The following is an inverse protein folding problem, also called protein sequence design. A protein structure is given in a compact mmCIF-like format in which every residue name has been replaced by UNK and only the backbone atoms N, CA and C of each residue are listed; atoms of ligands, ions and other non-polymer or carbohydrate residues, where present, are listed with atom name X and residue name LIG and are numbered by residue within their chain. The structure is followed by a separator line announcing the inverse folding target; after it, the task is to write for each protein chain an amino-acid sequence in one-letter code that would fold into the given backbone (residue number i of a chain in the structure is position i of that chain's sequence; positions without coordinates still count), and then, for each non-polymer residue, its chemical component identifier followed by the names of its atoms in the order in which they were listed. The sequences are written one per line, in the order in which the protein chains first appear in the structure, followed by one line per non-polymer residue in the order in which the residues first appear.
data_IF_329295405550
#
_entry.id   IF_329295405550
#
_cell.length_a   1.000
_cell.length_b   1.000
_cell.length_c   1.000
_cell.angle_alpha   90.00
_cell.angle_beta   90.00
_cell.angle_gamma   90.00
#
_symmetry.space_group_name_H-M   'P 1'
#
loop_
_entity.id
_entity.type
_entity.pdbx_description
1 polymer ?
#
# COMPACT_ATOMS: atom_id res chain seq x y z
N UNK A 1 -1.91 -35.93 -15.19
CA UNK A 1 -2.12 -35.33 -13.41
C UNK A 1 -1.44 -33.84 -13.57
N UNK A 2 -1.29 -33.35 -14.15
CA UNK A 2 -0.63 -31.66 -14.22
C UNK A 2 -0.31 -30.57 -14.86
N UNK A 3 -1.50 -30.87 -15.75
CA UNK A 3 -1.34 -29.90 -17.29
C UNK A 3 -1.79 -29.13 -16.59
N UNK A 4 -2.31 -28.31 -15.38
CA UNK A 4 -1.95 -26.53 -14.85
C UNK A 4 -1.13 -26.12 -14.29
N UNK A 5 -0.01 -27.00 -13.72
CA UNK A 5 0.65 -26.12 -13.13
C UNK A 5 1.72 -25.17 -13.51
N UNK A 6 1.33 -24.22 -13.03
CA UNK A 6 1.90 -22.81 -13.72
C UNK A 6 3.24 -22.44 -12.51
N UNK A 7 4.22 -22.83 -13.28
CA UNK A 7 5.67 -23.15 -12.87
C UNK A 7 5.88 -21.77 -12.45
N UNK A 8 5.76 -21.04 -13.09
CA UNK A 8 6.42 -19.37 -13.02
C UNK A 8 5.66 -18.53 -12.06
N UNK A 9 4.31 -18.66 -11.70
CA UNK A 9 4.04 -18.70 -10.20
C UNK A 9 4.00 -19.10 -9.02
N UNK A 10 4.60 -20.80 -9.42
CA UNK A 10 5.37 -21.62 -7.84
C UNK A 10 6.36 -20.41 -7.71
N UNK A 11 7.14 -20.47 -8.81
CA UNK A 11 8.96 -20.31 -8.75
C UNK A 11 8.79 -18.60 -8.50
N UNK A 12 7.73 -17.86 -8.46
CA UNK A 12 7.39 -16.55 -7.86
C UNK A 12 6.99 -16.31 -5.86
N UNK A 13 7.03 -17.30 -5.75
CA UNK A 13 7.68 -17.93 -4.16
C UNK A 13 8.89 -17.67 -3.82
N UNK A 14 9.68 -17.57 -5.10
CA UNK A 14 10.97 -17.74 -4.36
C UNK A 14 12.00 -19.18 -3.97
N UNK A 15 12.45 -18.93 -3.31
CA UNK A 15 13.55 -20.31 -2.31
C UNK A 15 12.69 -20.97 -2.05
N UNK A 16 11.15 -20.96 -1.10
CA UNK A 16 10.04 -21.86 -1.28
C UNK A 16 9.58 -22.28 -2.01
N UNK A 17 9.08 -22.41 -3.22
CA UNK A 17 8.87 -22.36 -4.69
C UNK A 17 9.77 -23.40 -5.46
N UNK A 18 11.27 -22.98 -4.97
CA UNK A 18 11.85 -23.59 -6.09
C UNK A 18 12.39 -25.25 -5.06
N UNK A 19 12.07 -24.73 -3.78
CA UNK A 19 12.26 -26.32 -3.02
C UNK A 19 10.86 -26.91 -3.42
N UNK A 20 9.69 -26.31 -3.23
CA UNK A 20 8.60 -27.60 -3.29
C UNK A 20 9.03 -28.05 -5.10
N UNK A 21 9.64 -27.21 -5.70
CA UNK A 21 10.14 -28.08 -7.64
C UNK A 21 10.61 -28.50 -7.31
N UNK A 22 12.23 -28.82 -6.65
CA UNK A 22 12.85 -29.97 -6.34
C UNK A 22 12.16 -31.25 -5.77
N UNK A 23 11.43 -31.32 -5.16
CA UNK A 23 10.90 -32.31 -4.38
C UNK A 23 9.77 -32.73 -5.37
N UNK A 24 9.08 -32.11 -5.86
CA UNK A 24 8.32 -32.59 -7.00
C UNK A 24 8.69 -33.53 -8.30
N UNK A 25 9.68 -32.92 -8.24
CA UNK A 25 10.94 -33.60 -9.81
C UNK A 25 11.60 -34.64 -9.19
N UNK A 26 11.74 -35.14 -7.83
CA UNK A 26 11.98 -36.09 -7.00
C UNK A 26 11.43 -37.01 -6.87
N UNK A 27 9.92 -36.83 -6.55
CA UNK A 27 8.57 -37.68 -6.77
C UNK A 27 8.61 -38.05 -8.47
N UNK A 28 8.40 -37.24 -9.10
CA UNK A 28 8.20 -37.87 -10.74
C UNK A 28 9.50 -38.83 -11.34
N UNK A 29 10.52 -38.32 -10.38
CA UNK A 29 11.62 -39.22 -11.13
C UNK A 29 11.76 -41.03 -10.46
N UNK A 30 11.04 -40.98 -8.93
CA UNK A 30 11.26 -41.61 -8.59
C UNK A 30 9.90 -42.91 -9.21
N UNK A 31 8.52 -41.80 -9.25
CA UNK A 31 7.40 -42.68 -10.32
C UNK A 31 8.05 -42.94 -11.50
N UNK A 32 8.47 -42.25 -12.30
CA UNK A 32 8.56 -42.68 -13.37
C UNK A 32 9.94 -43.87 -14.06
N UNK A 33 10.51 -43.84 -12.71
CA UNK A 33 11.42 -44.94 -12.77
C UNK A 33 10.97 -46.59 -12.02
N UNK A 34 9.60 -46.46 -11.20
CA UNK A 34 8.83 -47.51 -10.44
C UNK A 34 8.17 -47.55 -11.65
N UNK A 35 7.36 -46.38 -13.01
CA UNK A 35 6.24 -47.46 -13.34
C UNK A 35 6.81 -47.42 -14.84
N UNK A 36 8.23 -48.31 -14.95
CA UNK A 36 8.11 -49.30 -16.40
C UNK A 36 8.53 -50.81 -16.17
N UNK A 37 7.81 -50.94 -17.38
CA UNK A 37 7.22 -52.25 -17.67
C UNK A 37 9.25 -53.22 -17.44
N UNK A 38 9.73 -52.75 -17.53
CA UNK A 38 11.52 -53.60 -16.78
C UNK A 38 11.47 -53.27 -15.56
N UNK A 39 12.55 -54.49 -15.05
CA UNK A 39 12.57 -54.51 -13.24
C UNK A 39 13.09 -52.72 -13.15
N UNK A 40 13.27 -52.27 -12.18
CA UNK A 40 13.88 -51.00 -11.85
C UNK A 40 15.59 -50.70 -11.80
N UNK A 41 15.79 -49.91 -12.41
CA UNK A 41 17.51 -49.86 -12.60
C UNK A 41 17.77 -49.58 -10.98
N UNK A 42 18.79 -50.35 -10.74
CA UNK A 42 19.23 -50.14 -9.11
C UNK A 42 19.90 -49.20 -8.85
N UNK A 43 20.94 -48.97 -9.86
CA UNK A 43 21.96 -47.57 -9.86
C UNK A 43 21.08 -46.00 -9.89
N UNK A 44 20.13 -45.67 -10.31
CA UNK A 44 19.19 -44.85 -10.76
C UNK A 44 18.21 -44.58 -9.95
N UNK A 45 17.81 -45.65 -9.15
CA UNK A 45 17.22 -45.60 -7.59
C UNK A 45 18.23 -44.59 -6.39
N UNK A 46 19.70 -45.44 -6.27
CA UNK A 46 20.36 -45.05 -5.61
C UNK A 46 21.21 -43.26 -5.99
N UNK A 47 20.64 -43.39 -7.29
CA UNK A 47 20.60 -41.56 -7.51
C UNK A 47 19.71 -40.88 -7.17
N UNK A 48 18.41 -41.14 -7.29
CA UNK A 48 17.29 -40.33 -6.66
C UNK A 48 17.12 -40.64 -5.32
N UNK A 49 17.67 -41.34 -4.79
CA UNK A 49 17.48 -41.28 -3.44
C UNK A 49 18.80 -40.55 -2.71
N UNK A 50 19.82 -40.23 -3.28
CA UNK A 50 20.99 -39.25 -3.33
C UNK A 50 20.43 -37.82 -3.17
N UNK A 51 19.62 -38.11 -4.53
CA UNK A 51 18.89 -36.63 -4.73
C UNK A 51 18.05 -36.06 -3.84
N UNK A 52 17.50 -36.87 -3.36
CA UNK A 52 16.34 -36.65 -2.25
C UNK A 52 16.69 -36.29 -0.97
N UNK A 53 18.10 -36.94 -0.69
CA UNK A 53 18.25 -36.62 0.89
C UNK A 53 18.82 -35.31 0.69
N UNK A 54 19.76 -34.88 -0.29
CA UNK A 54 20.06 -33.75 -0.65
C UNK A 54 18.89 -32.47 -0.98
N UNK A 55 18.10 -32.68 -1.34
CA UNK A 55 17.20 -31.73 -1.38
C UNK A 55 16.51 -31.67 0.06
N UNK A 56 16.07 -32.61 0.52
CA UNK A 56 15.57 -32.45 2.06
C UNK A 56 16.51 -31.75 2.78
N UNK A 57 17.72 -31.64 2.72
CA UNK A 57 18.87 -31.27 3.76
C UNK A 57 19.03 -29.52 3.01
N UNK A 58 18.53 -29.20 1.62
CA UNK A 58 18.36 -27.79 1.43
C UNK A 58 17.26 -27.22 1.85
N UNK A 59 16.24 -27.97 1.82
CA UNK A 59 14.75 -27.34 2.34
C UNK A 59 14.80 -26.80 3.74
N UNK A 60 15.38 -28.02 4.68
CA UNK A 60 14.90 -27.63 5.82
C UNK A 60 16.56 -26.26 6.40
N UNK A 61 17.92 -26.08 5.55
CA UNK A 61 18.86 -25.35 5.77
C UNK A 61 18.13 -23.71 5.13
N UNK A 62 17.26 -23.68 3.88
CA UNK A 62 16.53 -22.95 3.81
C UNK A 62 15.44 -22.87 4.59
N UNK A 63 14.96 -23.55 5.04
CA UNK A 63 13.46 -23.24 6.19
C UNK A 63 14.21 -22.43 7.21
N UNK A 64 15.63 -23.10 7.96
CA UNK A 64 16.48 -22.53 9.02
C UNK A 64 16.71 -21.06 9.10
N UNK A 65 16.62 -20.46 7.84
CA UNK A 65 17.45 -19.48 7.16
C UNK A 65 16.42 -18.18 7.34
N UNK A 66 15.48 -19.19 6.52
CA UNK A 66 14.22 -18.00 6.16
C UNK A 66 13.31 -17.60 7.45
N UNK A 67 13.09 -18.31 8.59
CA UNK A 67 12.63 -18.04 9.56
C UNK A 67 13.23 -16.89 9.78
N UNK A 68 14.19 -16.47 10.89
CA UNK A 68 14.40 -15.10 11.33
C UNK A 68 14.55 -14.26 10.00
N UNK A 69 14.83 -14.35 8.99
CA UNK A 69 14.20 -13.35 7.90
C UNK A 69 12.83 -12.81 7.78
N UNK A 70 12.07 -13.74 7.99
CA UNK A 70 10.41 -13.72 7.65
C UNK A 70 10.01 -12.54 9.35
N UNK A 71 10.68 -13.26 10.18
CA UNK A 71 10.27 -12.32 11.42
C UNK A 71 10.34 -11.28 11.58
N UNK A 72 11.75 -11.07 10.91
CA UNK A 72 12.39 -9.64 10.61
C UNK A 72 11.43 -8.06 10.11
N UNK A 73 11.18 -9.13 8.57
CA UNK A 73 10.59 -8.69 7.84
C UNK A 73 8.76 -8.21 7.93
N UNK A 74 8.61 -9.26 9.33
CA UNK A 74 7.36 -8.74 10.18
C UNK A 74 7.48 -7.22 10.44
N UNK A 75 8.51 -7.56 11.70
CA UNK A 75 8.99 -6.50 12.83
C UNK A 75 9.07 -5.19 11.86
N UNK A 76 9.59 -5.24 10.43
CA UNK A 76 10.26 -3.84 9.72
C UNK A 76 8.77 -3.76 9.15
N UNK A 77 7.53 -4.37 9.07
CA UNK A 77 6.43 -3.96 8.32
C UNK A 77 5.68 -3.35 9.66
N UNK A 78 5.98 -3.50 10.42
CA UNK A 78 5.22 -3.13 11.74
C UNK A 78 6.12 -1.63 11.67
N UNK A 79 7.27 -1.53 11.73
CA UNK A 79 8.14 -0.13 11.97
C UNK A 79 7.82 0.92 10.76
N UNK A 80 7.47 0.15 9.72
CA UNK A 80 7.37 0.81 8.81
C UNK A 80 5.61 1.44 8.63
N UNK A 81 5.08 0.61 9.18
CA UNK A 81 3.31 1.41 9.04
C UNK A 81 3.19 2.39 10.88
N UNK A 82 4.25 2.00 11.38
CA UNK A 82 4.17 2.62 12.65
C UNK A 82 5.10 4.12 12.28
N UNK A 83 5.79 3.99 11.52
CA UNK A 83 6.83 5.20 10.56
C UNK A 83 5.38 6.22 10.14
N UNK A 84 4.31 5.54 8.93
CA UNK A 84 3.52 6.30 8.27
C UNK A 84 2.47 6.57 8.76
N UNK A 85 2.13 6.08 9.87
CA UNK A 85 0.81 6.49 10.89
C UNK A 85 1.54 7.81 11.52
N UNK A 86 2.62 8.02 12.01
CA UNK A 86 3.67 9.39 12.76
C UNK A 86 3.92 10.37 11.47
N UNK A 87 3.91 10.32 10.30
CA UNK A 87 4.18 10.99 9.77
C UNK A 87 2.68 11.30 8.78
N UNK A 88 1.97 10.66 8.82
CA UNK A 88 0.05 10.80 8.69
C UNK A 88 -0.26 11.85 9.52
N UNK A 89 -0.26 11.69 10.99
CA UNK A 89 -0.38 12.64 11.88
C UNK A 89 0.25 14.20 11.82
N UNK A 90 1.30 14.05 11.38
CA UNK A 90 1.91 15.59 11.42
C UNK A 90 1.56 16.15 10.39
N UNK A 91 1.27 15.46 8.83
CA UNK A 91 0.40 15.72 7.46
C UNK A 91 -1.05 16.35 8.19
N UNK A 92 -1.78 15.40 8.26
CA UNK A 92 -2.77 15.63 8.47
C UNK A 92 -3.63 17.13 9.77
N UNK A 93 -2.36 17.55 11.14
CA UNK A 93 -2.39 18.33 11.55
C UNK A 93 -2.10 19.62 10.75
N UNK A 94 -1.29 19.44 9.52
CA UNK A 94 -0.89 20.67 8.67
C UNK A 94 -2.26 20.79 7.84
N UNK A 95 -3.31 20.06 7.65
CA UNK A 95 -4.70 20.12 7.00
C UNK A 95 -5.59 20.78 7.98
N UNK A 96 -5.81 20.77 9.27
CA UNK A 96 -6.46 21.20 10.21
C UNK A 96 -5.86 22.81 10.19
N UNK A 97 -4.66 23.14 10.21
CA UNK A 97 -4.28 24.57 10.00
C UNK A 97 -4.58 25.18 8.40
N UNK A 98 -4.74 24.46 7.68
CA UNK A 98 -4.72 24.99 6.42
C UNK A 98 -6.53 25.54 6.28
N UNK A 99 -7.52 24.24 7.01
CA UNK A 99 -8.98 24.82 7.02
C UNK A 99 -9.16 26.02 7.85
N UNK A 100 -8.27 26.05 8.59
CA UNK A 100 -8.46 27.48 9.84
C UNK A 100 -7.91 28.59 9.16
N UNK A 101 -6.81 28.53 8.21
CA UNK A 101 -6.27 29.94 7.55
C UNK A 101 -7.27 30.13 6.31
N UNK A 102 -7.99 29.37 5.61
CA UNK A 102 -8.89 29.16 4.55
C UNK A 102 -9.73 29.98 5.22
N UNK A 103 -10.62 29.75 6.77
CA UNK A 103 -11.52 30.37 6.98
C UNK A 103 -11.38 32.17 7.37
N UNK A 104 -9.86 32.07 8.02
CA UNK A 104 -9.48 33.56 8.03
C UNK A 104 -9.76 34.52 6.53
N UNK A 105 -9.03 33.68 5.59
CA UNK A 105 -9.03 34.67 4.97
C UNK A 105 -10.87 34.87 4.07
N UNK A 106 -11.71 34.08 3.94
CA UNK A 106 -13.55 33.77 3.91
C UNK A 106 -13.70 34.95 4.65
N UNK A 107 -13.01 35.26 6.21
CA UNK A 107 -13.72 35.94 7.22
C UNK A 107 -13.06 37.58 6.57
N UNK A 108 -12.19 37.92 6.14
CA UNK A 108 -11.41 39.42 5.45
C UNK A 108 -11.64 39.21 4.28
N UNK A 109 -12.93 38.81 3.45
CA UNK A 109 -13.39 39.34 2.59
C UNK A 109 -14.59 40.06 2.34
N UNK A 110 -15.08 40.48 3.16
CA UNK A 110 -16.46 41.52 3.42
C UNK A 110 -15.36 42.72 2.70
N UNK A 111 -14.75 43.28 2.34
CA UNK A 111 -14.03 44.40 1.97
C UNK A 111 -13.80 44.22 0.54
N UNK A 112 -13.86 45.06 -0.60
CA UNK A 112 -13.03 44.55 -2.15
C UNK A 112 -11.66 45.27 -1.98
N UNK A 113 -11.03 44.46 -1.40
CA UNK A 113 -9.68 44.72 -1.40
C UNK A 113 -8.84 43.11 -2.49
N UNK A 114 -8.14 43.71 -3.25
CA UNK A 114 -7.50 42.39 -3.91
C UNK A 114 -7.69 40.94 -4.20
N UNK A 115 -9.29 40.99 -5.10
CA UNK A 115 -9.23 39.16 -5.48
C UNK A 115 -8.51 38.34 -5.65
N UNK A 116 -7.81 38.84 -6.71
CA UNK A 116 -6.64 37.96 -7.29
C UNK A 116 -5.75 37.94 -6.09
N UNK A 117 -5.17 38.60 -5.10
CA UNK A 117 -4.30 38.08 -4.13
C UNK A 117 -4.68 37.02 -3.12
N UNK A 118 -6.57 37.32 -2.79
CA UNK A 118 -6.87 36.35 -2.21
C UNK A 118 -7.38 35.04 -2.77
N UNK A 119 -7.63 34.69 -4.02
CA UNK A 119 -8.03 33.67 -4.99
C UNK A 119 -6.25 33.23 -4.87
N UNK A 120 -4.98 33.35 -4.78
CA UNK A 120 -3.57 33.11 -4.94
C UNK A 120 -3.46 32.81 -3.70
N UNK A 121 -3.55 33.29 -2.97
CA UNK A 121 -3.20 32.75 -1.25
C UNK A 121 -4.59 31.18 -0.95
N UNK A 122 -5.60 31.22 -1.46
CA UNK A 122 -6.59 30.27 -1.28
C UNK A 122 -5.92 28.87 -2.14
N UNK A 123 -5.37 29.10 -3.69
CA UNK A 123 -4.68 28.40 -4.19
C UNK A 123 -3.72 27.84 -4.01
N UNK A 124 -2.46 28.66 -2.97
CA UNK A 124 -1.37 27.90 -2.57
C UNK A 124 -1.90 26.91 -1.51
N UNK A 125 -2.88 27.08 -0.35
CA UNK A 125 -3.29 26.46 0.43
C UNK A 125 -4.14 25.15 -0.07
N UNK A 126 -4.82 24.98 -0.99
CA UNK A 126 -5.40 24.00 -1.78
C UNK A 126 -4.31 22.96 -2.21
N UNK A 127 -3.36 23.71 -2.49
CA UNK A 127 -2.49 23.01 -3.52
C UNK A 127 -1.14 22.42 -2.07
N UNK A 128 -0.71 23.17 -0.86
CA UNK A 128 -0.44 22.40 -0.11
C UNK A 128 -1.28 20.95 1.07
N UNK A 129 -2.86 21.38 0.76
CA UNK A 129 -3.66 20.14 0.93
C UNK A 129 -3.80 18.83 0.03
N UNK A 130 -3.57 19.35 -1.72
CA UNK A 130 -3.74 18.59 -2.16
C UNK A 130 -2.25 17.56 -2.07
N UNK A 131 -0.94 18.23 -1.97
CA UNK A 131 0.24 17.47 -2.27
C UNK A 131 0.16 16.99 -0.67
N UNK A 132 -0.49 17.44 0.26
CA UNK A 132 -0.71 16.71 1.69
C UNK A 132 -1.55 15.06 1.36
N UNK A 133 -2.53 15.34 0.56
CA UNK A 133 -3.24 13.85 0.30
C UNK A 133 -2.32 13.05 -0.09
N UNK A 134 -1.45 13.69 -1.48
CA UNK A 134 -0.76 12.70 -1.84
C UNK A 134 0.61 11.86 -1.52
N UNK A 135 0.97 12.97 -0.29
CA UNK A 135 2.01 12.22 0.53
C UNK A 135 1.59 11.34 1.41
N UNK A 136 -0.10 11.28 1.90
CA UNK A 136 -0.85 10.03 2.83
C UNK A 136 -0.79 8.80 1.68
N UNK A 137 -1.10 8.99 0.36
CA UNK A 137 -1.03 7.91 -0.12
C UNK A 137 -0.19 7.11 -0.47
N UNK A 138 1.00 8.39 -0.59
CA UNK A 138 2.57 7.60 -0.98
C UNK A 138 3.35 6.66 0.38
N UNK A 139 2.66 7.24 1.72
CA UNK A 139 3.05 6.80 2.77
C UNK A 139 2.01 5.21 3.34
N UNK A 140 0.66 5.24 2.95
CA UNK A 140 0.18 4.34 2.66
C UNK A 140 0.17 3.25 2.03
N UNK A 141 0.87 3.25 0.87
CA UNK A 141 1.61 2.59 -0.15
C UNK A 141 2.42 2.04 0.14
N UNK A 142 3.44 2.68 0.48
CA UNK A 142 4.82 2.51 1.21
C UNK A 142 4.57 1.30 2.31
N UNK A 143 3.56 1.97 3.28
CA UNK A 143 3.33 0.89 4.55
C UNK A 143 2.55 -0.22 3.92
N UNK A 144 2.58 -0.83 3.03
CA UNK A 144 1.52 -1.60 1.94
C UNK A 144 0.63 -2.15 2.69
N UNK A 145 -0.03 -0.95 3.13
CA UNK A 145 -1.56 -1.10 3.24
C UNK A 145 -2.82 -1.46 2.55
N UNK A 146 -3.84 -2.17 3.11
CA UNK A 146 -4.94 -2.36 2.22
C UNK A 146 -5.54 -1.52 1.23
N UNK A 147 -4.98 -1.79 -0.55
CA UNK A 147 -5.79 -1.06 -1.19
C UNK A 147 -7.44 -0.50 -1.45
N UNK A 148 -7.60 -0.82 -0.45
CA UNK A 148 -9.26 0.11 -0.12
C UNK A 148 -9.12 1.32 0.23
N UNK A 149 -7.81 1.52 1.89
CA UNK A 149 -7.54 2.61 2.54
C UNK A 149 -7.26 3.65 1.35
N UNK A 150 -6.22 3.35 0.65
CA UNK A 150 -5.34 3.76 -0.67
C UNK A 150 -6.29 4.42 -1.60
N UNK A 151 -7.51 3.60 -1.99
CA UNK A 151 -8.61 4.04 -2.87
C UNK A 151 -9.39 4.82 -1.97
N UNK A 152 -9.71 4.84 -0.79
CA UNK A 152 -10.60 5.75 -0.11
C UNK A 152 -9.80 7.22 -0.11
N UNK A 153 -8.55 7.79 0.10
CA UNK A 153 -7.69 8.51 0.04
C UNK A 153 -8.02 9.20 -1.43
N UNK A 154 -8.21 8.54 -2.65
CA UNK A 154 -8.05 8.90 -3.59
C UNK A 154 -9.39 9.69 -3.98
N UNK A 155 -10.49 8.86 -3.40
CA UNK A 155 -12.23 9.43 -3.56
C UNK A 155 -12.29 10.84 -2.56
N UNK A 156 -11.78 10.86 -1.22
CA UNK A 156 -11.48 11.89 -0.16
C UNK A 156 -11.00 12.98 -1.03
N UNK A 157 -9.80 12.84 -1.76
CA UNK A 157 -9.35 14.13 -2.89
C UNK A 157 -9.78 14.55 -3.86
N UNK A 158 -11.06 13.35 -4.39
CA UNK A 158 -11.45 13.90 -5.41
C UNK A 158 -13.27 15.04 -5.03
N UNK A 159 -13.50 14.35 -3.58
CA UNK A 159 -14.58 15.05 -2.78
C UNK A 159 -14.10 16.61 -2.66
N UNK A 160 -13.13 16.72 -2.32
CA UNK A 160 -12.38 18.01 -1.45
C UNK A 160 -12.34 18.96 -2.78
N UNK A 161 -11.60 18.56 -4.30
CA UNK A 161 -11.87 19.36 -5.27
C UNK A 161 -12.94 19.95 -5.97
N UNK A 162 -13.81 19.31 -5.36
CA UNK A 162 -15.64 19.73 -5.46
C UNK A 162 -15.86 20.81 -4.93
N UNK A 163 -15.43 20.73 -3.78
CA UNK A 163 -15.73 22.10 -2.94
C UNK A 163 -14.42 23.20 -2.52
N UNK A 164 -13.51 22.80 -3.47
CA UNK A 164 -12.31 23.65 -3.54
C UNK A 164 -12.59 24.38 -4.46
N UNK A 165 -13.30 23.68 -5.49
CA UNK A 165 -13.70 24.97 -7.00
C UNK A 165 -15.07 26.26 -6.40
N UNK A 166 -15.43 25.69 -5.95
CA UNK A 166 -16.79 26.57 -4.44
C UNK A 166 -15.52 27.75 -4.05
N UNK A 167 -14.98 27.39 -3.30
CA UNK A 167 -14.01 28.45 -3.04
C UNK A 167 -13.21 29.23 -3.72
N UNK A 168 -12.98 28.70 -4.44
CA UNK A 168 -12.21 29.69 -5.28
C UNK A 168 -12.89 30.48 -7.01
N UNK A 169 -14.40 29.80 -6.87
CA UNK A 169 -14.96 30.52 -7.50
C UNK A 169 -15.71 31.83 -7.07
N UNK A 170 -15.27 33.32 -8.17
CA UNK A 170 -15.40 34.44 -7.72
C UNK A 170 -17.23 34.80 -7.91
N UNK A 171 -17.89 33.91 -8.37
CA UNK A 171 -19.27 34.07 -8.60
C UNK A 171 -20.03 33.60 -6.99
N UNK A 172 -19.04 33.06 -6.34
CA UNK A 172 -19.45 31.96 -4.87
C UNK A 172 -19.40 33.19 -3.97
N UNK A 173 -20.64 33.15 -3.50
CA UNK A 173 -20.99 34.29 -2.13
C UNK A 173 -20.42 33.53 -0.84
N UNK A 174 -20.06 34.61 0.28
CA UNK A 174 -19.58 34.10 1.80
C UNK A 174 -20.09 32.76 2.11
N UNK A 175 -21.11 32.55 2.18
CA UNK A 175 -21.78 31.61 2.97
C UNK A 175 -21.90 30.57 2.14
N UNK A 176 -21.48 29.99 0.29
CA UNK A 176 -21.23 29.07 -0.25
C UNK A 176 -20.05 28.65 0.46
N UNK A 177 -19.02 29.65 0.22
CA UNK A 177 -17.45 29.37 0.55
C UNK A 177 -17.45 28.78 1.97
N UNK A 178 -18.39 29.20 2.93
CA UNK A 178 -18.38 28.67 4.32
C UNK A 178 -18.97 27.11 4.31
N UNK A 179 -19.95 27.37 3.28
CA UNK A 179 -20.63 25.37 3.39
C UNK A 179 -19.77 24.54 2.73
N UNK A 180 -18.72 25.30 1.84
CA UNK A 180 -17.73 24.63 0.96
C UNK A 180 -16.68 23.76 2.09
N UNK A 181 -16.24 25.19 2.83
CA UNK A 181 -14.87 24.81 3.93
C UNK A 181 -15.49 23.71 5.12
N UNK A 182 -16.56 24.09 5.54
CA UNK A 182 -17.38 22.88 6.24
C UNK A 182 -17.09 21.83 5.58
N UNK A 183 -17.85 21.32 4.67
CA UNK A 183 -17.88 20.21 3.92
C UNK A 183 -15.94 19.64 3.92
N UNK A 184 -15.01 19.96 3.51
CA UNK A 184 -13.76 20.25 3.76
C UNK A 184 -13.15 19.60 4.92
N UNK A 185 -13.31 20.12 5.94
CA UNK A 185 -13.18 20.39 7.28
C UNK A 185 -13.77 18.60 7.61
N UNK A 186 -15.06 18.44 7.42
CA UNK A 186 -15.89 17.20 7.40
C UNK A 186 -14.60 15.89 7.05
N UNK A 187 -14.00 16.04 5.31
CA UNK A 187 -13.69 15.68 5.08
C UNK A 187 -11.88 15.31 5.42
N UNK A 188 -11.40 16.15 5.98
CA UNK A 188 -10.32 15.67 6.98
C UNK A 188 -10.41 14.97 7.71
N UNK A 189 -11.91 14.99 8.86
CA UNK A 189 -12.12 14.31 9.76
C UNK A 189 -12.11 12.82 9.27
N UNK A 190 -12.42 13.10 7.56
CA UNK A 190 -12.62 10.97 7.29
C UNK A 190 -11.29 10.63 6.62
N UNK A 191 -10.45 11.87 5.97
CA UNK A 191 -8.79 11.48 5.78
C UNK A 191 -8.22 10.77 7.26
N UNK A 192 -8.50 11.62 8.34
CA UNK A 192 -7.74 11.63 9.21
C UNK A 192 -7.85 10.39 9.83
N UNK A 193 -8.84 9.73 10.19
CA UNK A 193 -9.47 8.10 10.13
C UNK A 193 -8.51 7.32 8.85
N UNK A 194 -9.25 7.66 7.36
CA UNK A 194 -7.86 6.96 6.62
C UNK A 194 -6.46 6.31 6.89
N UNK A 195 -5.97 7.94 7.02
CA UNK A 195 -4.75 7.52 6.93
C UNK A 195 -3.97 7.08 8.58
N UNK A 196 -4.77 7.01 9.61
CA UNK A 196 -3.85 7.06 11.16
C UNK A 196 -4.47 5.67 11.22
N UNK A 197 -5.32 5.20 11.12
CA UNK A 197 -6.29 4.12 12.16
C UNK A 197 -5.86 2.55 11.40
N UNK A 198 -5.45 1.80 11.71
CA UNK A 198 -5.03 0.45 11.96
C UNK A 198 -6.29 -0.61 11.46
N UNK A 199 -7.42 -0.23 11.27
CA UNK A 199 -8.17 -1.04 10.51
C UNK A 199 -7.81 -2.01 9.37
#
# INVERSE_FOLDING_TARGET
MFKNLDVIKILGYGISGFSFLLVLLTFLLLRAEQNKDREPRPLIITMIWRFMLMTIFMVILNGFISLPLFNRNVELQESVTQLSNKNNFEIVKGLDENNDKIDQIINVNDSQTNNDSIKMAMQDIIDKQNKALDSIKATLTIANSKPERIAEIENLKKEMAINYKIILDSNSNKKLRFSANEKIKSLNYAVKRVAITNK
#
